data_IF_693955036948
#
_entry.id   IF_693955036948
#
_cell.length_a   1.000
_cell.length_b   1.000
_cell.length_c   1.000
_cell.angle_alpha   90.00
_cell.angle_beta   90.00
_cell.angle_gamma   90.00
#
_symmetry.space_group_name_H-M   'P 1'
#
loop_
_entity.id
_entity.type
_entity.pdbx_description
1 polymer ?
#
# COMPACT_ATOMS: atom_id res chain seq x y z
N UNK A 1 -2.88 -5.48 -22.17
CA UNK A 1 -1.85 -6.21 -21.26
C UNK A 1 -1.04 -5.57 -20.16
N UNK A 2 -1.15 -5.56 -18.81
CA UNK A 2 -0.55 -4.79 -17.91
C UNK A 2 0.46 -5.64 -17.48
N UNK A 3 2.06 -4.72 -17.85
CA UNK A 3 3.35 -5.51 -17.81
C UNK A 3 3.47 -5.61 -16.02
N UNK A 4 4.12 -6.82 -16.03
CA UNK A 4 4.75 -6.70 -14.68
C UNK A 4 5.57 -5.67 -13.55
N UNK A 5 6.25 -4.60 -14.50
CA UNK A 5 6.66 -3.47 -14.12
C UNK A 5 5.45 -2.71 -14.06
N UNK A 6 4.84 -2.31 -14.91
CA UNK A 6 3.57 -1.78 -14.54
C UNK A 6 2.72 -1.83 -13.48
N UNK A 7 2.85 -3.07 -13.14
CA UNK A 7 1.88 -3.74 -11.94
C UNK A 7 2.34 -2.79 -10.84
N UNK A 8 3.78 -3.61 -10.60
CA UNK A 8 4.21 -2.91 -9.24
C UNK A 8 4.38 -1.63 -9.35
N UNK A 9 4.95 -0.48 -10.69
CA UNK A 9 4.41 0.57 -10.54
C UNK A 9 3.16 1.03 -9.73
N UNK A 10 1.96 0.40 -10.27
CA UNK A 10 0.84 0.77 -9.57
C UNK A 10 0.79 0.15 -8.21
N UNK A 11 1.14 -0.98 -8.19
CA UNK A 11 1.59 -1.10 -6.29
C UNK A 11 2.14 0.12 -5.57
N UNK A 12 3.49 0.11 -6.01
CA UNK A 12 3.90 1.88 -5.38
C UNK A 12 3.23 3.12 -5.63
N UNK A 13 2.94 3.48 -6.81
CA UNK A 13 1.61 4.70 -6.86
C UNK A 13 0.47 4.63 -5.77
N UNK A 14 -0.32 3.53 -5.70
CA UNK A 14 -1.33 2.65 -4.41
C UNK A 14 -1.30 3.16 -3.37
N UNK A 15 0.08 2.95 -2.75
CA UNK A 15 0.60 3.51 -1.35
C UNK A 15 0.70 5.17 -1.29
N UNK A 16 1.28 5.85 -1.99
CA UNK A 16 1.56 7.12 -2.54
C UNK A 16 -0.08 8.01 -2.60
N UNK A 17 -1.11 7.26 -3.37
CA UNK A 17 -1.65 8.28 -4.25
C UNK A 17 -2.88 6.77 -4.21
N UNK A 18 -4.01 7.12 -4.19
CA UNK A 18 -5.38 6.86 -4.56
C UNK A 18 -5.57 6.63 -6.21
N UNK A 19 -5.15 5.18 -6.24
CA UNK A 19 -5.27 4.68 -7.76
C UNK A 19 -6.86 5.01 -8.24
N UNK A 20 -6.92 5.27 -9.73
CA UNK A 20 -8.26 5.38 -10.24
C UNK A 20 -8.98 4.17 -10.07
N UNK A 21 -9.85 3.95 -10.14
CA UNK A 21 -10.91 2.68 -10.47
C UNK A 21 -10.45 1.59 -11.41
N UNK A 22 -10.26 2.11 -12.57
CA UNK A 22 -9.51 1.40 -13.82
C UNK A 22 -8.67 0.75 -13.60
N UNK A 23 -7.49 1.68 -12.88
CA UNK A 23 -6.42 1.00 -12.38
C UNK A 23 -6.08 0.24 -11.61
N UNK A 24 -6.94 0.34 -10.85
CA UNK A 24 -7.01 -0.76 -9.36
C UNK A 24 -7.87 -1.83 -10.05
N UNK A 25 -8.53 -2.05 -10.70
CA UNK A 25 -9.16 -2.97 -11.84
C UNK A 25 -8.24 -3.93 -12.44
N UNK A 26 -7.81 -3.12 -13.70
CA UNK A 26 -6.36 -3.31 -14.08
C UNK A 26 -5.17 -4.23 -13.20
N UNK A 27 -4.93 -4.09 -11.93
CA UNK A 27 -4.26 -4.32 -11.57
C UNK A 27 -4.59 -5.36 -10.96
N UNK A 28 -6.33 -5.65 -10.65
CA UNK A 28 -6.40 -7.03 -9.59
C UNK A 28 -6.28 -8.19 -10.60
N UNK A 29 -7.19 -7.91 -12.02
CA UNK A 29 -6.84 -8.69 -13.35
C UNK A 29 -5.35 -9.05 -13.26
N UNK A 30 -4.11 -8.19 -13.55
CA UNK A 30 -2.63 -8.70 -13.43
C UNK A 30 -2.43 -9.69 -12.36
N UNK A 31 -2.93 -9.62 -10.91
CA UNK A 31 -2.44 -10.01 -9.88
C UNK A 31 -3.03 -11.68 -9.61
N UNK A 32 -4.26 -11.62 -10.41
CA UNK A 32 -5.11 -13.14 -10.56
C UNK A 32 -4.15 -14.15 -11.34
N UNK A 33 -3.57 -13.38 -12.19
CA UNK A 33 -3.19 -14.47 -13.31
C UNK A 33 -1.66 -14.42 -12.89
N UNK A 34 -1.04 -13.30 -12.22
CA UNK A 34 0.46 -13.42 -12.46
C UNK A 34 0.98 -13.44 -10.21
N UNK A 35 1.19 -14.82 -10.51
CA UNK A 35 1.99 -15.25 -9.22
C UNK A 35 3.04 -14.45 -8.70
N UNK A 36 3.73 -13.77 -9.23
CA UNK A 36 5.09 -13.03 -8.96
C UNK A 36 4.94 -11.77 -8.22
N UNK A 37 4.00 -10.85 -9.66
CA UNK A 37 3.56 -9.48 -9.26
C UNK A 37 2.20 -10.05 -7.53
N UNK A 38 1.61 -11.08 -7.15
CA UNK A 38 0.81 -11.12 -6.46
C UNK A 38 1.31 -11.82 -4.85
N UNK A 39 2.55 -11.72 -5.22
CA UNK A 39 3.92 -11.86 -3.97
C UNK A 39 4.17 -10.65 -3.80
N UNK A 40 4.75 -9.81 -4.49
CA UNK A 40 5.03 -8.58 -4.40
C UNK A 40 3.90 -7.81 -3.72
N UNK A 41 2.27 -7.63 -3.91
CA UNK A 41 1.29 -7.27 -3.84
C UNK A 41 1.36 -7.15 -2.25
N UNK A 42 1.50 -9.00 -1.70
CA UNK A 42 1.36 -9.10 -0.08
C UNK A 42 2.79 -8.04 0.32
N UNK A 43 3.46 -7.92 0.10
CA UNK A 43 4.92 -7.33 0.84
C UNK A 43 4.32 -6.02 0.82
N UNK A 44 4.28 -5.37 -0.27
CA UNK A 44 3.80 -3.84 0.23
C UNK A 44 2.46 -3.86 0.61
N UNK A 45 1.11 -4.62 0.80
CA UNK A 45 0.55 -4.89 1.96
C UNK A 45 0.47 -4.97 3.59
N UNK A 46 1.74 -5.80 3.75
CA UNK A 46 2.71 -5.77 4.81
C UNK A 46 3.32 -4.18 5.35
N UNK A 47 4.09 -3.83 4.48
CA UNK A 47 4.88 -2.61 4.41
C UNK A 47 4.20 -1.16 5.09
N UNK A 48 2.71 -1.33 4.46
CA UNK A 48 1.49 -0.71 4.29
C UNK A 48 0.56 -0.95 5.95
N UNK A 49 0.72 -2.25 6.19
CA UNK A 49 0.19 -2.49 7.50
C UNK A 49 0.76 -2.07 8.82
N UNK A 50 1.90 -2.78 8.30
CA UNK A 50 3.34 -1.62 9.58
C UNK A 50 3.71 -0.34 9.47
N UNK A 51 3.23 0.00 8.55
CA UNK A 51 3.17 1.89 8.33
C UNK A 51 1.78 2.30 9.42
N UNK A 52 0.78 1.73 9.00
CA UNK A 52 -0.68 1.96 10.08
C UNK A 52 -0.40 1.77 11.53
N UNK A 53 0.26 0.71 11.40
CA UNK A 53 0.62 0.21 12.92
C UNK A 53 1.43 0.41 13.76
N UNK A 54 2.53 2.00 13.15
CA UNK A 54 3.34 2.92 13.85
C UNK A 54 2.40 3.77 14.62
N UNK A 55 2.46 3.77 16.23
CA UNK A 55 1.77 4.42 16.96
C UNK A 55 2.62 5.97 16.78
N UNK A 56 2.65 6.31 16.00
CA UNK A 56 2.61 8.19 15.58
C UNK A 56 1.80 8.65 16.80
N UNK A 57 0.62 8.07 17.59
CA UNK A 57 0.22 8.51 18.15
C UNK A 57 0.54 8.49 19.44
N UNK A 58 1.66 8.12 20.01
CA UNK A 58 2.19 7.59 21.38
C UNK A 58 3.33 9.67 21.52
N UNK A 59 2.86 10.23 20.60
CA UNK A 59 3.74 11.34 20.79
C UNK A 59 2.99 12.94 21.05
N UNK A 60 1.58 12.69 21.02
CA UNK A 60 0.52 13.66 21.43
C UNK A 60 0.23 13.54 22.90
N UNK A 61 0.64 12.68 24.12
CA UNK A 61 0.16 12.77 25.34
C UNK A 61 1.54 13.26 26.35
N UNK A 62 1.80 14.26 26.01
CA UNK A 62 2.83 15.31 27.03
C UNK A 62 2.75 16.37 26.76
N UNK A 63 1.29 16.95 27.02
CA UNK A 63 1.21 18.51 26.46
C UNK A 63 0.06 18.97 27.54
N UNK A 64 -0.68 18.36 28.50
CA UNK A 64 -1.27 18.67 29.65
C UNK A 64 -1.18 18.14 30.86
N UNK A 65 -0.52 17.98 31.54
CA UNK A 65 -0.45 17.51 32.83
C UNK A 65 0.45 18.01 33.61
N UNK A 66 0.64 19.73 33.63
CA UNK A 66 1.47 20.20 34.77
C UNK A 66 0.56 21.63 34.67
N UNK A 67 -0.25 21.76 35.14
CA UNK A 67 -1.18 23.09 36.03
C UNK A 67 -1.83 22.47 37.34
#
# INVERSE_FOLDING_TARGET
>A
MLMCREATGLMSLKQDKTLSLREKMALRIHLSMCRACRTCARQFDLMHQAGKHHPASLLNTRHTQDD
#
